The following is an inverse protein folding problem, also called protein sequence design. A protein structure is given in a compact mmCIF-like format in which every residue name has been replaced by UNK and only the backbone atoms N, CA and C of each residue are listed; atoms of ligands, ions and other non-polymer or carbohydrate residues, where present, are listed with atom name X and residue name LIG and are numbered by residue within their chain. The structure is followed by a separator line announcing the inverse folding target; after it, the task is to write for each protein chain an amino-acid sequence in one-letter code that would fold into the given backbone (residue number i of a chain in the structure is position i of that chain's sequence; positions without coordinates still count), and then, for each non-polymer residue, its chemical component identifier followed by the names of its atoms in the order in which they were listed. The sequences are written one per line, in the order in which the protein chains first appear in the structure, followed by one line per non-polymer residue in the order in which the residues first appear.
data_IF_048481303480
#
_entry.id   IF_048481303480
#
_cell.length_a   1.000
_cell.length_b   1.000
_cell.length_c   1.000
_cell.angle_alpha   90.00
_cell.angle_beta   90.00
_cell.angle_gamma   90.00
#
_symmetry.space_group_name_H-M   'P 1'
#
loop_
_entity.id
_entity.type
_entity.pdbx_description
1 polymer ?
#
# COMPACT_ATOMS: atom_id res chain seq x y z
N UNK A 1 -12.41 -33.26 18.02
CA UNK A 1 -12.13 -33.29 16.55
C UNK A 1 -11.72 -31.72 15.64
N UNK A 2 -10.34 -32.01 16.18
CA UNK A 2 -9.60 -30.29 15.46
C UNK A 2 -9.65 -30.05 14.55
N UNK A 3 -10.47 -28.76 14.08
CA UNK A 3 -10.53 -28.34 12.70
C UNK A 3 -9.36 -28.17 12.20
N UNK A 4 -8.92 -28.55 10.76
CA UNK A 4 -7.93 -28.58 9.93
C UNK A 4 -7.39 -27.01 9.74
N UNK A 5 -6.38 -26.27 9.99
CA UNK A 5 -5.75 -25.04 10.17
C UNK A 5 -5.09 -25.29 8.87
N UNK A 6 -5.87 -24.72 7.74
CA UNK A 6 -5.24 -24.44 5.89
C UNK A 6 -4.36 -22.99 6.45
N UNK A 7 -3.15 -22.76 6.59
CA UNK A 7 -1.88 -21.64 6.37
C UNK A 7 -2.83 -20.95 5.08
N UNK A 8 -2.47 -19.47 5.19
CA UNK A 8 -3.02 -18.66 4.08
C UNK A 8 -2.08 -18.81 2.89
N UNK A 9 -0.82 -19.06 3.11
CA UNK A 9 0.75 -19.09 2.85
C UNK A 9 1.42 -20.74 3.20
N UNK A 10 1.80 -21.28 2.07
CA UNK A 10 2.36 -22.38 2.62
C UNK A 10 4.41 -21.69 2.78
N UNK A 11 4.09 -21.74 4.21
CA UNK A 11 5.19 -21.15 4.99
C UNK A 11 6.29 -21.90 4.52
N UNK A 12 6.55 -23.11 4.50
CA UNK A 12 7.71 -24.64 4.85
C UNK A 12 8.58 -24.15 3.79
N UNK A 13 8.35 -23.00 2.62
CA UNK A 13 8.82 -22.84 1.45
C UNK A 13 9.98 -21.36 1.88
N UNK A 14 9.40 -20.77 2.95
CA UNK A 14 10.37 -19.78 3.54
C UNK A 14 11.78 -19.61 4.11
N UNK A 15 12.48 -21.68 4.19
CA UNK A 15 13.45 -22.10 5.28
C UNK A 15 14.38 -22.11 4.50
N UNK A 16 14.33 -21.67 2.88
CA UNK A 16 16.19 -21.79 2.34
C UNK A 16 16.56 -20.79 1.55
N UNK A 17 15.80 -19.38 1.77
CA UNK A 17 16.76 -17.99 1.62
C UNK A 17 17.91 -17.40 2.31
N UNK A 18 18.77 -18.46 2.24
CA UNK A 18 19.89 -17.76 2.98
C UNK A 18 20.33 -16.60 2.48
N UNK A 19 20.29 -15.63 3.48
CA UNK A 19 20.38 -14.24 3.01
C UNK A 19 21.24 -13.65 1.40
N UNK A 20 20.76 -13.57 0.42
CA UNK A 20 21.02 -13.75 -1.20
C UNK A 20 21.10 -12.42 -1.27
N UNK A 21 22.74 -12.04 -1.60
CA UNK A 21 23.27 -10.85 -1.65
C UNK A 21 22.75 -10.14 -3.18
N UNK A 22 22.46 -11.44 -4.07
CA UNK A 22 22.01 -10.95 -5.51
C UNK A 22 21.15 -9.77 -5.42
N UNK A 23 20.01 -9.72 -4.32
CA UNK A 23 19.14 -8.53 -4.43
C UNK A 23 19.66 -7.09 -3.98
N UNK A 24 21.09 -6.71 -3.29
CA UNK A 24 21.37 -5.75 -3.97
C UNK A 24 22.05 -5.64 -4.55
N UNK A 25 22.28 -6.20 -6.00
CA UNK A 25 23.36 -6.12 -7.06
C UNK A 25 21.97 -5.65 -8.10
N UNK A 26 21.28 -6.22 -7.80
CA UNK A 26 19.69 -5.91 -8.83
C UNK A 26 19.14 -4.76 -8.36
N UNK A 27 18.73 -4.19 -7.37
CA UNK A 27 18.30 -2.98 -6.41
C UNK A 27 19.13 -2.30 -4.98
N UNK A 28 20.33 -2.01 -5.65
CA UNK A 28 20.87 -1.63 -5.02
C UNK A 28 20.77 -0.07 -3.28
N UNK A 29 20.62 -0.23 -2.32
CA UNK A 29 19.92 0.68 -1.55
C UNK A 29 20.04 2.15 -1.46
N UNK A 30 21.17 2.60 -2.71
CA UNK A 30 20.55 3.70 -3.08
C UNK A 30 19.92 4.09 -4.00
N UNK A 31 19.02 3.58 -4.84
CA UNK A 31 17.78 3.51 -5.21
C UNK A 31 16.59 3.64 -4.39
N UNK A 32 17.06 2.78 -3.24
CA UNK A 32 16.08 3.38 -2.04
C UNK A 32 15.89 4.50 -1.22
N UNK A 33 16.86 5.37 -1.24
CA UNK A 33 17.34 6.57 -0.28
C UNK A 33 16.94 7.57 -1.55
N UNK A 34 16.98 7.03 -2.55
CA UNK A 34 16.36 7.83 -4.25
C UNK A 34 14.90 8.13 -4.45
N UNK A 35 14.48 7.24 -3.56
CA UNK A 35 12.71 7.14 -3.53
C UNK A 35 12.01 8.43 -2.89
N UNK A 36 12.74 8.88 -1.75
CA UNK A 36 12.33 10.30 -1.46
C UNK A 36 12.52 11.62 -2.43
N UNK A 37 13.07 11.44 -3.67
CA UNK A 37 13.12 12.36 -4.39
C UNK A 37 12.17 12.26 -5.65
N UNK A 38 11.73 10.85 -6.15
CA UNK A 38 10.71 10.69 -7.17
C UNK A 38 9.73 10.72 -6.70
N UNK A 39 8.57 11.74 -7.01
CA UNK A 39 7.42 12.61 -7.12
C UNK A 39 6.35 12.19 -7.81
N UNK A 40 5.49 11.71 -6.84
CA UNK A 40 3.93 11.06 -7.51
C UNK A 40 3.39 12.33 -7.52
N UNK A 41 2.29 11.87 -8.91
CA UNK A 41 1.23 13.30 -9.26
C UNK A 41 1.83 14.01 -10.65
N UNK A 42 2.86 13.61 -10.94
CA UNK A 42 3.00 14.05 -11.91
C UNK A 42 2.18 15.24 -13.17
N UNK A 43 1.23 14.68 -13.28
CA UNK A 43 -0.13 15.04 -14.52
C UNK A 43 -1.16 15.51 -13.55
N UNK A 44 -1.40 15.39 -12.07
CA UNK A 44 -2.33 16.20 -11.83
C UNK A 44 -1.91 17.22 -10.94
N UNK A 45 -2.96 18.42 -11.42
CA UNK A 45 -2.84 19.59 -10.44
C UNK A 45 -2.90 19.43 -9.06
N UNK A 46 -2.22 19.62 -8.17
CA UNK A 46 -2.29 19.16 -6.54
C UNK A 46 -1.60 20.56 -6.06
N UNK A 47 -1.87 20.47 -4.50
CA UNK A 47 -1.11 21.74 -3.69
C UNK A 47 0.21 20.53 -3.29
N UNK A 48 0.66 19.76 -3.10
CA UNK A 48 2.17 19.32 -2.84
C UNK A 48 2.06 18.19 -3.63
N UNK A 49 3.38 17.42 -3.90
CA UNK A 49 3.77 16.28 -4.72
C UNK A 49 4.62 15.29 -3.37
N UNK A 50 3.78 13.83 -3.16
CA UNK A 50 4.53 13.21 -2.02
C UNK A 50 5.15 12.40 -3.05
N UNK A 51 6.35 12.11 -2.23
CA UNK A 51 7.83 10.66 -2.91
C UNK A 51 6.99 9.62 -2.77
N UNK A 52 7.64 8.74 -3.55
CA UNK A 52 7.53 7.18 -3.57
C UNK A 52 7.75 6.88 -2.28
N UNK A 53 8.80 7.24 -1.48
CA UNK A 53 9.21 7.09 -0.26
C UNK A 53 7.71 7.70 0.78
N UNK A 54 7.45 8.36 0.74
CA UNK A 54 6.01 8.86 1.66
C UNK A 54 4.92 8.20 1.66
N UNK A 55 4.40 8.04 -0.06
CA UNK A 55 3.46 7.33 -0.30
C UNK A 55 3.72 5.54 0.40
N UNK A 56 4.79 4.92 0.16
CA UNK A 56 5.16 3.57 0.43
C UNK A 56 5.39 3.42 2.12
N UNK A 57 5.51 4.58 2.96
CA UNK A 57 5.61 4.53 4.13
C UNK A 57 3.64 4.45 4.25
N UNK A 58 2.85 5.26 4.11
CA UNK A 58 1.72 5.31 4.82
C UNK A 58 0.88 4.59 4.11
N UNK A 59 1.22 3.76 2.75
CA UNK A 59 0.19 2.79 2.11
C UNK A 59 0.91 1.35 3.52
N UNK A 60 2.24 1.46 3.80
CA UNK A 60 2.41 0.41 4.82
C UNK A 60 1.87 0.36 6.56
N UNK A 61 1.31 1.98 6.64
CA UNK A 61 0.75 2.22 7.74
C UNK A 61 -0.62 1.74 7.71
N UNK A 62 -1.31 2.30 6.37
CA UNK A 62 -2.57 1.30 6.08
C UNK A 62 -2.65 -0.23 5.93
N UNK A 63 -1.88 -0.58 5.50
CA UNK A 63 -1.68 -2.02 5.58
C UNK A 63 -1.92 -2.45 6.96
N UNK A 64 -1.34 -2.18 7.78
CA UNK A 64 -1.79 -2.46 9.11
C UNK A 64 -2.94 -2.51 9.58
N UNK A 65 -3.73 -1.39 9.44
CA UNK A 65 -4.56 -0.81 9.87
C UNK A 65 -6.00 -1.69 9.04
N UNK A 66 -5.91 -2.17 8.02
CA UNK A 66 -6.61 -3.14 7.44
C UNK A 66 -6.41 -4.53 7.49
N UNK A 67 -5.39 -4.93 7.69
CA UNK A 67 -5.39 -5.70 7.76
C UNK A 67 -5.81 -6.66 9.43
N UNK A 68 -4.95 -5.76 10.40
CA UNK A 68 -5.58 -6.06 11.64
C UNK A 68 -7.60 -6.03 12.02
N UNK A 69 -7.99 -4.98 10.62
CA UNK A 69 -9.95 -5.62 10.82
C UNK A 69 -10.19 -6.51 9.90
N UNK A 70 -9.76 -6.91 9.10
CA UNK A 70 -9.85 -7.85 7.76
C UNK A 70 -9.71 -9.04 8.15
N UNK A 71 -8.18 -9.16 8.29
CA UNK A 71 -7.91 -10.34 8.96
C UNK A 71 -7.50 -10.38 10.27
N UNK A 72 -7.64 -10.24 11.40
CA UNK A 72 -7.14 -10.16 12.68
C UNK A 72 -6.51 -11.05 13.06
N UNK A 73 -6.60 -12.55 12.67
CA UNK A 73 -6.15 -13.64 13.15
C UNK A 73 -4.55 -13.97 12.17
N UNK A 74 -3.89 -12.95 11.52
CA UNK A 74 -3.04 -12.84 10.56
C UNK A 74 -1.67 -13.54 11.68
N UNK A 75 -1.25 -14.02 10.78
CA UNK A 75 0.56 -14.39 11.70
C UNK A 75 1.49 -13.37 11.82
N UNK A 76 2.41 -13.58 12.39
CA UNK A 76 3.72 -12.70 12.30
C UNK A 76 4.50 -13.02 11.15
N UNK A 77 4.43 -13.76 10.37
CA UNK A 77 5.24 -14.11 9.15
C UNK A 77 4.56 -13.64 7.48
N UNK A 78 3.13 -13.51 8.27
CA UNK A 78 2.07 -12.70 6.68
C UNK A 78 1.92 -11.21 7.14
N UNK A 79 1.68 -10.73 8.83
CA UNK A 79 1.99 -9.34 8.61
C UNK A 79 3.27 -9.27 8.33
N UNK A 80 4.68 -9.50 8.57
CA UNK A 80 6.08 -9.44 7.71
C UNK A 80 5.95 -9.12 6.47
N UNK A 81 5.02 -10.28 5.58
CA UNK A 81 5.39 -10.61 4.22
C UNK A 81 4.33 -9.20 3.59
N UNK A 82 3.29 -8.94 4.51
CA UNK A 82 1.99 -7.78 3.64
C UNK A 82 2.98 -6.46 3.99
N UNK A 83 3.68 -6.32 5.21
CA UNK A 83 4.52 -4.71 5.57
C UNK A 83 6.06 -4.92 4.47
N UNK A 84 6.57 -5.56 4.20
CA UNK A 84 7.29 -5.68 3.02
C UNK A 84 7.35 -5.65 1.99
N UNK A 85 6.10 -6.47 1.58
CA UNK A 85 5.37 -6.26 0.14
C UNK A 85 4.99 -4.58 0.15
N UNK A 86 4.48 -4.07 1.08
CA UNK A 86 3.78 -2.61 1.05
C UNK A 86 4.86 -2.06 0.99
N UNK A 87 5.91 -1.98 1.59
CA UNK A 87 7.43 -1.40 1.38
C UNK A 87 7.74 -0.99 0.48
N UNK A 88 7.74 -2.24 -0.50
CA UNK A 88 8.60 -1.89 -2.10
C UNK A 88 7.91 -1.80 -2.96
N UNK A 89 6.13 -1.98 -3.08
CA UNK A 89 5.18 -2.36 -4.24
C UNK A 89 5.67 -0.95 -5.08
N UNK A 90 6.12 -0.01 -4.89
CA UNK A 90 6.41 1.45 -5.85
C UNK A 90 8.25 1.67 -5.98
N UNK A 91 8.81 0.85 -5.35
CA UNK A 91 10.23 0.83 -5.83
C UNK A 91 10.98 0.87 -6.71
N UNK A 92 9.57 -0.39 -7.97
CA UNK A 92 10.62 -0.39 -9.42
C UNK A 92 10.18 1.19 -9.72
N UNK A 93 9.37 2.31 -9.55
CA UNK A 93 9.39 3.47 -9.87
C UNK A 93 10.06 4.34 -9.94
N UNK A 94 11.13 3.95 -9.09
CA UNK A 94 12.32 4.84 -8.74
C UNK A 94 13.16 4.92 -10.26
N UNK A 95 13.26 3.82 -10.90
CA UNK A 95 13.72 3.77 -12.18
C UNK A 95 13.15 4.41 -13.27
N UNK A 96 11.61 4.04 -13.25
CA UNK A 96 10.21 4.48 -14.53
C UNK A 96 9.69 5.44 -14.51
N UNK A 97 9.55 6.02 -13.18
CA UNK A 97 9.23 7.39 -12.57
C UNK A 97 7.44 6.88 -12.39
N UNK A 98 7.00 7.45 -11.79
CA UNK A 98 5.40 7.51 -11.42
C UNK A 98 4.54 7.48 -12.87
N UNK A 99 4.27 6.37 -13.20
CA UNK A 99 3.41 6.35 -14.36
C UNK A 99 1.86 6.37 -14.06
N UNK A 100 1.19 7.56 -14.30
CA UNK A 100 -0.35 7.60 -14.21
C UNK A 100 -1.23 6.39 -14.54
N UNK A 101 -2.15 6.14 -13.65
CA UNK A 101 -2.77 4.93 -13.76
C UNK A 101 -3.39 4.59 -15.50
N UNK A 102 -3.84 6.19 -15.49
CA UNK A 102 -4.71 5.73 -17.04
C UNK A 102 -3.69 5.39 -18.01
N UNK A 103 -2.37 5.74 -17.82
CA UNK A 103 -1.58 5.30 -18.83
C UNK A 103 -1.04 3.63 -18.59
N UNK A 104 -0.67 3.56 -17.37
CA UNK A 104 -0.98 1.85 -17.26
C UNK A 104 -1.78 1.01 -17.85
N UNK A 105 -2.88 1.35 -17.45
CA UNK A 105 -4.37 0.88 -18.58
C UNK A 105 -4.14 0.98 -19.50
N UNK A 106 -3.73 2.14 -20.26
CA UNK A 106 -3.71 2.16 -21.57
C UNK A 106 -2.88 1.23 -22.31
N UNK A 107 -1.72 1.42 -21.98
CA UNK A 107 -0.83 0.30 -22.51
C UNK A 107 -0.88 -1.38 -22.07
N UNK A 108 -1.56 -1.87 -20.63
CA UNK A 108 -2.31 -2.98 -20.67
C UNK A 108 -2.74 -3.58 -21.71
N UNK A 109 -3.97 -2.54 -22.35
CA UNK A 109 -4.93 -2.79 -22.88
C UNK A 109 -4.27 -3.15 -24.54
N UNK A 110 -3.16 -2.78 -24.96
CA UNK A 110 -2.20 -3.14 -25.49
C UNK A 110 -1.54 -4.28 -26.31
N UNK A 111 -1.52 -5.30 -25.28
CA UNK A 111 -1.05 -6.60 -24.80
C UNK A 111 -2.18 -7.58 -24.67
N UNK A 112 -1.71 -9.15 -24.58
CA UNK A 112 -3.02 -10.14 -24.64
C UNK A 112 -3.34 -9.51 -23.09
N UNK A 113 -4.77 -9.60 -22.96
CA UNK A 113 -5.60 -10.10 -21.85
C UNK A 113 -4.77 -10.99 -20.47
N UNK A 114 -4.27 -10.29 -19.72
CA UNK A 114 -3.71 -10.62 -17.98
C UNK A 114 -2.50 -10.45 -18.80
N UNK A 115 -1.63 -9.73 -19.07
CA UNK A 115 0.20 -9.32 -19.65
C UNK A 115 -0.12 -7.99 -19.06
N UNK A 116 0.52 -7.47 -18.34
CA UNK A 116 1.20 -5.92 -17.98
C UNK A 116 2.74 -6.05 -18.51
N UNK A 117 2.83 -5.42 -19.76
CA UNK A 117 4.68 -5.18 -20.37
C UNK A 117 4.90 -4.32 -19.05
N UNK A 118 4.07 -3.71 -18.09
CA UNK A 118 5.07 -2.31 -17.15
C UNK A 118 5.40 -3.71 -16.09
N UNK A 119 4.67 -4.43 -15.51
CA UNK A 119 4.84 -5.56 -14.61
C UNK A 119 5.80 -6.24 -14.98
N UNK A 120 5.70 -6.82 -15.93
CA UNK A 120 7.10 -7.07 -16.46
C UNK A 120 8.19 -6.81 -16.15
N UNK A 121 8.35 -5.31 -16.74
CA UNK A 121 9.34 -4.62 -16.83
C UNK A 121 10.03 -4.10 -15.27
N UNK A 122 9.13 -3.91 -14.20
CA UNK A 122 9.09 -3.91 -12.87
C UNK A 122 9.56 -5.01 -11.96
N UNK A 123 9.24 -5.78 -12.43
CA UNK A 123 10.08 -7.54 -12.14
C UNK A 123 10.85 -7.58 -12.35
N UNK A 124 11.68 -6.97 -13.43
CA UNK A 124 13.11 -7.74 -13.61
C UNK A 124 14.37 -6.54 -13.68
N UNK A 125 13.66 -4.93 -13.22
CA UNK A 125 14.34 -4.47 -12.35
C UNK A 125 14.63 -3.83 -10.79
N UNK A 126 13.64 -4.35 -10.16
CA UNK A 126 13.45 -4.80 -9.10
C UNK A 126 13.44 -5.99 -7.91
N UNK A 127 14.64 -6.59 -8.08
CA UNK A 127 13.94 -8.31 -7.33
C UNK A 127 13.22 -8.11 -6.34
N UNK A 128 13.50 -6.87 -5.19
CA UNK A 128 12.52 -7.55 -3.85
C UNK A 128 11.24 -7.38 -4.29
N UNK A 129 11.25 -6.21 -5.32
CA UNK A 129 9.52 -6.16 -5.78
C UNK A 129 9.28 -7.76 -6.09
N UNK A 130 9.83 -8.53 -7.13
CA UNK A 130 9.55 -9.27 -8.07
C UNK A 130 8.75 -10.90 -6.79
N UNK A 131 10.26 -11.06 -5.76
CA UNK A 131 10.30 -12.10 -5.08
C UNK A 131 8.82 -11.43 -4.35
N UNK A 132 8.76 -10.47 -3.44
CA UNK A 132 7.64 -10.41 -2.09
C UNK A 132 6.16 -10.50 -3.31
N UNK A 133 6.25 -9.77 -4.21
CA UNK A 133 5.05 -10.25 -5.26
C UNK A 133 4.78 -11.66 -5.88
N UNK A 134 5.78 -12.37 -6.35
CA UNK A 134 5.26 -14.02 -6.58
C UNK A 134 5.00 -14.50 -4.85
N UNK A 135 5.62 -14.39 -3.71
CA UNK A 135 5.15 -15.10 -2.69
C UNK A 135 4.16 -15.08 -2.27
N UNK A 136 2.88 -13.39 -2.76
CA UNK A 136 2.17 -12.71 -2.10
C UNK A 136 1.08 -13.13 -3.37
N UNK A 137 1.74 -13.61 -4.68
CA UNK A 137 0.48 -13.84 -5.81
C UNK A 137 -0.57 -14.92 -5.37
N UNK A 138 -1.68 -14.27 -5.52
CA UNK A 138 -3.19 -14.83 -5.30
C UNK A 138 -2.94 -15.09 -4.10
N UNK A 139 -2.85 -14.33 -3.20
CA UNK A 139 -3.18 -14.66 -1.70
C UNK A 139 -3.76 -13.11 -1.22
N UNK A 140 -4.69 -13.29 0.18
CA UNK A 140 -5.17 -12.27 0.69
C UNK A 140 -4.54 -10.85 0.71
N UNK A 141 -3.23 -10.64 1.21
CA UNK A 141 -2.09 -10.48 1.46
C UNK A 141 -1.97 -9.54 0.22
N UNK A 142 -1.66 -9.34 -1.23
CA UNK A 142 -1.79 -8.85 -2.19
C UNK A 142 -2.85 -7.97 -2.32
N UNK A 143 -4.42 -8.41 -1.91
CA UNK A 143 -5.51 -7.25 -2.20
C UNK A 143 -5.55 -6.64 -1.18
N UNK A 144 -5.08 -6.98 0.11
CA UNK A 144 -5.10 -6.08 1.27
C UNK A 144 -4.26 -5.12 0.74
N UNK A 145 -2.96 -5.39 0.36
CA UNK A 145 -1.82 -4.26 -0.01
C UNK A 145 -2.45 -3.29 -0.99
N UNK A 146 -3.38 -3.49 -1.61
CA UNK A 146 -3.77 -3.04 -3.63
C UNK A 146 -4.81 -1.90 -2.92
N UNK A 147 -5.76 -2.71 -1.71
CA UNK A 147 -6.51 -1.39 -1.05
C UNK A 147 -5.66 -0.59 -0.13
N UNK A 148 -4.69 -0.65 0.47
CA UNK A 148 -4.01 0.45 1.22
C UNK A 148 -3.21 1.48 0.21
N UNK A 149 -2.97 1.18 -0.94
CA UNK A 149 -2.64 2.10 -2.00
C UNK A 149 -4.03 2.70 -2.67
N UNK A 150 -4.99 2.25 -2.97
CA UNK A 150 -6.21 2.93 -3.28
C UNK A 150 -6.98 4.08 -2.20
N UNK A 151 -6.77 3.61 -1.00
CA UNK A 151 -6.91 4.18 -0.07
C UNK A 151 -5.84 5.49 0.29
N UNK A 152 -4.67 5.69 -0.24
CA UNK A 152 -3.67 6.66 -0.15
C UNK A 152 -3.75 7.43 -1.18
N UNK A 153 -4.48 6.85 -2.29
CA UNK A 153 -4.11 7.83 -3.22
C UNK A 153 -5.85 8.35 -2.86
N UNK A 154 -6.75 7.77 -2.56
CA UNK A 154 -7.97 8.45 -2.11
C UNK A 154 -8.32 9.64 -1.39
N UNK A 155 -7.20 9.47 -0.71
CA UNK A 155 -6.99 10.11 1.21
C UNK A 155 -6.58 11.55 0.28
N UNK A 156 -5.08 10.98 -0.50
CA UNK A 156 -4.50 12.17 -0.82
C UNK A 156 -5.15 13.24 -2.07
N UNK A 157 -5.95 12.82 -3.03
CA UNK A 157 -6.25 13.64 -4.16
C UNK A 157 -7.68 14.27 -3.00
N UNK A 158 -8.24 14.20 -2.26
CA UNK A 158 -9.36 14.60 -2.07
C UNK A 158 -8.52 15.91 -1.01
N UNK A 159 -7.66 15.99 -0.28
CA UNK A 159 -7.27 16.87 0.51
C UNK A 159 -6.12 17.55 -0.61
N UNK A 160 -5.05 17.08 -1.73
CA UNK A 160 -4.29 18.09 -2.16
C UNK A 160 -4.74 17.88 -3.60
N UNK A 161 -5.72 17.68 -4.23
CA UNK A 161 -5.81 18.13 -5.88
C UNK A 161 -6.48 19.65 -5.92
N UNK A 162 -6.63 19.89 -6.94
CA UNK A 162 -7.00 21.27 -7.56
C UNK A 162 -7.54 20.86 -8.89
N UNK A 163 -8.80 21.36 -8.51
CA UNK A 163 -10.05 21.62 -9.18
C UNK A 163 -10.91 20.45 -10.16
N UNK A 164 -11.90 20.63 -10.92
CA UNK A 164 -12.84 19.73 -10.88
C UNK A 164 -12.30 17.96 -11.67
N UNK A 165 -10.71 17.81 -11.74
CA UNK A 165 -10.48 16.52 -12.46
C UNK A 165 -10.09 15.90 -11.11
N UNK A 166 -9.70 16.59 -9.87
CA UNK A 166 -10.10 15.59 -8.96
C UNK A 166 -10.97 15.13 -8.52
N UNK A 167 -11.98 15.65 -8.85
CA UNK A 167 -13.94 14.96 -8.30
C UNK A 167 -14.02 13.51 -9.27
N UNK A 168 -12.98 13.65 -10.57
CA UNK A 168 -13.34 12.44 -11.32
C UNK A 168 -12.21 11.44 -10.50
N UNK A 169 -10.69 11.41 -10.21
CA UNK A 169 -10.36 11.05 -9.45
C UNK A 169 -10.40 10.30 -8.27
N UNK A 170 -10.95 11.58 -7.66
CA UNK A 170 -11.68 10.68 -5.86
C UNK A 170 -12.79 9.52 -6.59
N UNK A 171 -13.63 9.92 -7.10
CA UNK A 171 -15.02 9.18 -7.99
C UNK A 171 -14.34 7.75 -8.19
N UNK A 172 -12.95 7.68 -9.01
CA UNK A 172 -12.68 6.25 -9.74
C UNK A 172 -11.87 5.36 -8.58
N UNK A 173 -11.24 6.61 -7.74
CA UNK A 173 -10.43 5.56 -6.94
C UNK A 173 -11.63 4.91 -5.23
N UNK A 174 -12.43 5.87 -5.41
CA UNK A 174 -13.67 5.40 -4.27
C UNK A 174 -14.22 3.96 -5.00
N UNK A 175 -14.58 3.74 -6.80
CA UNK A 175 -14.86 2.89 -7.66
C UNK A 175 -14.02 1.68 -7.24
N UNK A 176 -12.76 1.83 -7.12
CA UNK A 176 -11.89 1.11 -7.18
C UNK A 176 -11.48 0.32 -5.87
N UNK A 177 -11.62 0.70 -4.84
CA UNK A 177 -11.85 0.84 -3.71
C UNK A 177 -12.95 -0.37 -2.92
N UNK A 178 -13.99 0.13 -3.98
CA UNK A 178 -15.24 -0.96 -3.82
C UNK A 178 -15.28 -2.52 -4.45
N UNK A 179 -14.70 -2.08 -5.50
CA UNK A 179 -14.35 -3.53 -6.17
C UNK A 179 -13.09 -4.33 -5.91
N UNK A 180 -12.19 -3.89 -5.11
CA UNK A 180 -11.24 -4.36 -4.61
C UNK A 180 -11.36 -5.24 -2.92
N UNK A 181 -12.58 -4.79 -2.10
CA UNK A 181 -13.76 -5.35 -0.91
C UNK A 181 -14.05 -6.81 -2.03
N UNK A 182 -14.56 -6.00 -3.16
CA UNK A 182 -15.36 -7.36 -3.47
C UNK A 182 -14.50 -8.76 -4.25
N UNK A 183 -13.45 -8.15 -4.81
CA UNK A 183 -12.32 -9.05 -4.74
C UNK A 183 -11.87 -10.09 -4.08
N UNK A 184 -11.98 -9.04 -2.50
CA UNK A 184 -11.65 -9.81 -1.48
C UNK A 184 -12.70 -10.75 -0.71
N UNK A 185 -13.80 -10.52 -1.04
CA UNK A 185 -15.48 -11.46 -0.61
C UNK A 185 -14.97 -12.23 -1.44
N UNK A 186 -15.08 -12.54 -2.50
CA UNK A 186 -15.01 -13.31 -3.43
C UNK A 186 -13.99 -14.52 -3.43
N UNK A 187 -12.89 -13.81 -3.07
CA UNK A 187 -11.63 -14.85 -2.80
C UNK A 187 -11.62 -15.23 -1.66
N UNK A 188 -11.94 -14.78 -0.23
CA UNK A 188 -11.57 -15.56 0.78
C UNK A 188 -12.82 -14.78 1.49
N UNK A 189 -13.68 -15.47 1.41
CA UNK A 189 -15.43 -14.93 1.81
C UNK A 189 -15.21 -15.06 3.84
N UNK A 190 -14.02 -15.87 4.52
CA UNK A 190 -14.14 -16.06 5.32
C UNK A 190 -13.83 -14.75 6.24
N UNK A 191 -12.96 -13.69 5.96
CA UNK A 191 -11.93 -12.26 6.11
C UNK A 191 -13.13 -11.19 5.86
N UNK A 192 -13.19 -10.57 7.57
CA UNK A 192 -13.73 -9.22 7.16
C UNK A 192 -13.87 -8.10 6.54
N UNK A 193 -13.87 -8.38 4.98
CA UNK A 193 -13.59 -6.84 4.28
C UNK A 193 -14.43 -6.26 4.37
N UNK A 194 -15.50 -5.88 4.47
CA UNK A 194 -16.38 -4.63 4.46
C UNK A 194 -15.89 -4.04 5.89
N UNK A 195 -15.25 -4.49 6.78
CA UNK A 195 -14.29 -3.28 7.49
C UNK A 195 -13.23 -2.48 7.32
N UNK A 196 -13.04 -2.61 6.03
CA UNK A 196 -11.96 -1.82 5.14
C UNK A 196 -13.27 -0.68 4.71
N UNK A 197 -14.06 -0.72 4.81
CA UNK A 197 -15.24 0.76 4.88
C UNK A 197 -14.85 1.74 5.91
N UNK A 198 -14.63 1.02 7.02
CA UNK A 198 -14.81 1.81 8.53
C UNK A 198 -13.24 2.73 8.99
N UNK A 199 -12.17 1.67 8.56
CA UNK A 199 -11.10 2.09 8.26
C UNK A 199 -10.95 3.36 7.18
N UNK A 200 -11.50 3.59 5.76
CA UNK A 200 -11.29 4.55 5.14
C UNK A 200 -12.68 5.37 5.47
N UNK A 201 -14.13 5.60 6.40
CA UNK A 201 -14.75 6.49 7.06
C UNK A 201 -14.13 7.35 8.33
N UNK A 202 -13.20 6.34 8.85
CA UNK A 202 -12.10 7.00 9.77
C UNK A 202 -11.18 8.36 9.35
N UNK A 203 -10.64 7.16 8.09
CA UNK A 203 -9.52 8.24 7.87
C UNK A 203 -9.68 9.41 7.32
N UNK A 204 -11.12 9.56 6.28
CA UNK A 204 -11.51 10.46 5.24
C UNK A 204 -12.19 11.75 6.40
N UNK A 205 -12.61 11.64 7.99
CA UNK A 205 -13.42 12.55 8.89
C UNK A 205 -12.65 12.40 9.61
N UNK A 206 -12.09 11.93 10.53
CA UNK A 206 -11.53 12.12 11.54
C UNK A 206 -10.38 13.40 11.50
N UNK A 207 -10.40 13.90 12.22
CA UNK A 207 -9.32 14.95 12.71
C UNK A 207 -8.12 14.65 13.52
N UNK A 208 -6.74 14.52 12.94
CA UNK A 208 -5.85 14.54 13.98
C UNK A 208 -5.76 15.21 15.11
N UNK A 209 -5.33 14.17 16.34
CA UNK A 209 -5.26 14.54 17.48
C UNK A 209 -4.35 15.99 17.47
N UNK A 210 -4.63 16.78 18.30
CA UNK A 210 -3.44 17.56 18.72
C UNK A 210 -3.59 17.79 20.02
N UNK A 211 -2.31 17.56 20.86
CA UNK A 211 -2.25 17.87 22.06
C UNK A 211 -2.39 19.48 21.82
N UNK A 212 -3.28 20.22 23.08
CA UNK A 212 -3.45 21.54 23.33
C UNK A 212 -2.05 21.79 24.85
N UNK A 213 -0.95 22.19 24.36
CA UNK A 213 -0.22 22.77 25.46
C UNK A 213 -0.18 23.66 26.73
N UNK A 214 -1.58 24.55 25.99
CA UNK A 214 -1.83 25.89 27.04
C UNK A 214 -2.30 24.89 28.11
N UNK A 215 -3.84 23.60 27.89
CA UNK A 215 -4.21 23.41 28.56
C UNK A 215 -3.54 22.08 29.64
N UNK A 216 -2.27 21.75 29.16
CA UNK A 216 -1.30 20.56 29.81
C UNK A 216 -0.77 22.36 30.90
N UNK A 217 -0.19 22.85 30.76
CA UNK A 217 0.58 24.05 31.07
C UNK A 217 -0.27 24.91 32.54
N UNK A 218 -1.78 24.96 32.31
CA UNK A 218 -2.39 25.11 32.99
C UNK A 218 -2.70 23.85 34.19
N UNK A 219 -2.27 22.24 34.24
CA UNK A 219 -2.42 21.47 34.99
C UNK A 219 -0.96 21.36 35.52
N UNK A 220 -0.18 21.61 34.74
CA UNK A 220 1.41 21.32 35.44
C UNK A 220 1.58 22.14 36.89
N UNK A 221 2.39 21.28 37.74
CA UNK A 221 2.56 21.77 39.39
C UNK A 221 2.95 22.93 39.18
N UNK A 222 3.11 24.44 39.78
CA UNK A 222 4.05 25.07 39.62
C UNK A 222 5.31 24.66 40.57
N UNK A 223 6.34 24.68 40.42
CA UNK A 223 7.68 24.63 41.08
C UNK A 223 7.90 25.90 41.66
N UNK A 224 7.31 26.06 43.06
CA UNK A 224 7.67 26.98 44.05
C UNK A 224 9.70 27.34 43.65
N UNK A 225 10.10 28.35 43.60
CA UNK A 225 11.60 28.10 43.31
C UNK A 225 11.63 29.31 44.70
#
# INVERSE_FOLDING_TARGET
MEAGKTPIADLDKLTNAGADMRHLDQFGIANVANSVNVKRWGSVPTLDKPSIAEHSYLVTMYCRYLGAVIAPDMTDAEKLLMTDLALVHDLPEVKTGDMATPIKRYLESMFPKGESPLDLIEERICAPYADLREQTRGTCLAVIVKLADILEALHFITNNGKGEVTRVIARERQKAFNAYIQIGMDGWPNLQWMKAQGVLEALMHDIPEQIDFEEIIKDAPRQEI
#
